data_IF_372557584597
#
_entry.id   IF_372557584597
#
_cell.length_a   1.000
_cell.length_b   1.000
_cell.length_c   1.000
_cell.angle_alpha   90.00
_cell.angle_beta   90.00
_cell.angle_gamma   90.00
#
_symmetry.space_group_name_H-M   'P 1'
#
loop_
_entity.id
_entity.type
_entity.pdbx_description
1 polymer ?
#
# COMPACT_ATOMS: atom_id res chain seq x y z
N UNK A 1 11.47 13.34 4.32
CA UNK A 1 10.17 12.63 4.87
C UNK A 1 9.49 12.23 3.42
N UNK A 2 8.71 11.34 3.09
CA UNK A 2 8.14 10.79 1.99
C UNK A 2 6.96 10.49 2.58
N UNK A 3 5.99 10.84 1.83
CA UNK A 3 4.29 10.72 1.90
C UNK A 3 3.89 9.60 1.04
N UNK A 4 3.45 8.47 1.20
CA UNK A 4 3.22 7.25 -0.30
C UNK A 4 1.87 7.17 -0.06
N UNK A 5 0.76 7.55 -0.83
CA UNK A 5 -0.59 7.24 -0.88
C UNK A 5 -0.82 5.86 -1.72
N UNK A 6 -1.35 5.35 -1.27
CA UNK A 6 -1.57 3.68 -1.65
C UNK A 6 -3.47 3.75 -1.98
N UNK A 7 -3.61 2.21 -2.55
CA UNK A 7 -4.69 1.79 -2.38
C UNK A 7 -4.44 -0.01 -2.64
N UNK A 8 -5.20 -0.23 -1.84
CA UNK A 8 -5.34 -1.93 -1.97
C UNK A 8 -6.53 -2.69 -2.29
N UNK A 9 -6.71 -3.65 -3.86
CA UNK A 9 -7.79 -4.07 -4.52
C UNK A 9 -7.81 -5.66 -3.97
N UNK A 10 -8.99 -5.81 -3.25
CA UNK A 10 -9.58 -6.93 -3.12
C UNK A 10 -10.54 -7.44 -3.93
N UNK A 11 -10.16 -9.05 -4.68
CA UNK A 11 -10.99 -9.16 -5.68
C UNK A 11 -11.25 -10.37 -4.67
N UNK A 12 -12.49 -10.50 -4.65
CA UNK A 12 -13.56 -11.95 -3.96
C UNK A 12 -13.61 -12.68 -4.87
N UNK A 13 -14.18 -13.84 -4.16
CA UNK A 13 -14.52 -14.83 -4.85
C UNK A 13 -15.77 -14.76 -5.75
N UNK A 14 -17.03 -14.10 -5.28
CA UNK A 14 -17.79 -13.89 -5.86
C UNK A 14 -17.79 -13.06 -6.93
N UNK A 15 -16.42 -11.99 -7.65
CA UNK A 15 -16.18 -11.19 -8.57
C UNK A 15 -16.89 -9.87 -8.62
N UNK A 16 -16.72 -9.78 -7.03
CA UNK A 16 -17.17 -7.88 -6.21
C UNK A 16 -15.42 -7.31 -5.92
N UNK A 17 -15.30 -6.79 -5.85
CA UNK A 17 -13.79 -5.78 -5.73
C UNK A 17 -14.19 -4.91 -4.61
N UNK A 18 -12.77 -4.75 -3.71
CA UNK A 18 -13.07 -3.60 -2.27
C UNK A 18 -12.32 -3.26 -2.67
N UNK A 19 -12.22 -1.85 -2.46
CA UNK A 19 -10.69 -1.02 -2.52
C UNK A 19 -10.57 -0.30 -1.20
N UNK A 20 -9.53 -0.13 -0.28
CA UNK A 20 -8.92 0.49 0.64
C UNK A 20 -8.10 1.30 0.27
N UNK A 21 -7.71 2.69 0.63
CA UNK A 21 -7.17 3.53 0.32
C UNK A 21 -6.56 3.92 1.80
N UNK A 22 -4.87 4.13 2.02
CA UNK A 22 -4.15 4.59 2.98
C UNK A 22 -2.99 5.44 2.73
N UNK A 23 -2.31 5.52 3.34
CA UNK A 23 -1.27 6.58 3.26
C UNK A 23 -0.08 6.14 3.89
N UNK A 24 1.01 6.12 3.76
CA UNK A 24 2.49 5.65 4.75
C UNK A 24 2.99 6.60 4.22
N UNK A 25 3.99 7.11 5.72
CA UNK A 25 5.33 8.02 5.94
C UNK A 25 6.29 7.54 6.29
N UNK A 26 7.75 7.80 4.99
CA UNK A 26 8.75 7.10 5.49
C UNK A 26 9.94 7.98 6.00
N UNK A 27 10.05 8.09 6.82
CA UNK A 27 11.09 8.82 7.71
C UNK A 27 12.26 8.35 7.79
N UNK A 28 12.89 7.22 6.47
CA UNK A 28 14.56 7.31 6.49
C UNK A 28 15.06 8.82 5.82
N UNK A 29 15.94 9.06 6.12
CA UNK A 29 16.82 9.94 5.15
C UNK A 29 17.34 9.82 3.90
N UNK A 30 17.69 8.44 4.14
CA UNK A 30 18.37 8.04 3.02
C UNK A 30 17.54 7.99 1.66
N UNK A 31 16.39 8.01 1.81
CA UNK A 31 15.66 7.80 0.53
C UNK A 31 15.22 9.21 0.11
N UNK A 32 16.33 9.67 -0.40
CA UNK A 32 16.16 10.91 -1.42
C UNK A 32 15.61 11.01 -2.96
N UNK A 33 14.72 10.30 -3.27
CA UNK A 33 13.97 10.08 -4.65
C UNK A 33 12.77 9.55 -4.58
N UNK A 34 11.60 10.06 -5.55
CA UNK A 34 10.78 9.11 -5.31
C UNK A 34 10.46 8.04 -6.02
N UNK A 35 11.68 7.44 -7.04
CA UNK A 35 12.22 5.69 -7.19
C UNK A 35 12.33 5.26 -5.99
N UNK A 36 13.50 6.03 -5.51
CA UNK A 36 13.49 5.05 -3.98
C UNK A 36 12.80 4.58 -3.06
N UNK A 37 11.73 5.95 -2.82
CA UNK A 37 11.12 5.90 -1.92
C UNK A 37 10.02 4.33 -2.25
N UNK A 38 9.35 4.19 -3.54
CA UNK A 38 8.80 3.46 -4.18
C UNK A 38 9.49 2.49 -4.16
N UNK A 39 10.53 2.10 -4.52
CA UNK A 39 11.31 1.02 -4.89
C UNK A 39 11.36 0.18 -2.42
N UNK A 40 11.33 1.18 -1.77
CA UNK A 40 11.25 0.85 -0.11
C UNK A 40 10.17 -0.16 0.00
N UNK A 41 9.09 1.08 -0.26
CA UNK A 41 7.64 0.68 -0.29
C UNK A 41 7.35 -0.55 -0.43
N UNK A 42 7.69 -1.06 -2.00
CA UNK A 42 7.17 -2.56 -2.37
C UNK A 42 8.00 -3.73 -1.76
N UNK A 43 9.33 -3.18 -1.46
CA UNK A 43 10.22 -3.95 -0.79
C UNK A 43 9.62 -4.62 0.83
N UNK A 44 8.95 -3.82 1.01
CA UNK A 44 8.43 -3.81 2.65
C UNK A 44 7.22 -4.72 2.61
N UNK A 45 6.51 -4.62 1.88
CA UNK A 45 5.20 -5.08 1.56
C UNK A 45 5.41 -6.71 1.08
N UNK A 46 6.48 -6.72 -0.02
CA UNK A 46 6.67 -8.17 -0.75
C UNK A 46 7.07 -8.96 0.72
N UNK A 47 8.08 -8.15 1.99
CA UNK A 47 8.76 -8.80 2.70
C UNK A 47 8.10 -9.27 4.31
N UNK A 48 6.62 -8.68 3.85
CA UNK A 48 5.92 -8.99 5.26
C UNK A 48 5.21 -7.90 5.70
N UNK A 49 5.82 -6.45 5.18
CA UNK A 49 4.98 -4.99 5.80
C UNK A 49 3.29 -5.19 5.43
N UNK A 50 2.90 -4.76 6.22
CA UNK A 50 1.34 -5.08 6.28
C UNK A 50 0.83 -3.27 6.63
N UNK A 51 0.48 -3.51 5.32
CA UNK A 51 -0.93 -2.06 5.42
C UNK A 51 -1.32 -1.85 6.43
N UNK A 52 -1.41 -0.87 6.99
CA UNK A 52 -2.70 -0.24 7.87
C UNK A 52 -4.06 -0.75 6.82
N UNK A 53 -4.86 -1.82 6.71
CA UNK A 53 -5.53 -1.61 6.13
C UNK A 53 -6.75 -2.66 7.01
N UNK A 54 -7.95 -2.14 7.76
CA UNK A 54 -8.57 -3.15 8.22
C UNK A 54 -9.53 -3.79 7.24
N UNK A 55 -9.36 -5.46 7.25
CA UNK A 55 -10.04 -6.13 6.63
C UNK A 55 -10.94 -7.03 7.37
N UNK A 56 -11.22 -6.35 8.95
CA UNK A 56 -12.83 -6.95 9.08
C UNK A 56 -13.95 -6.96 8.51
N UNK A 57 -13.95 -5.82 8.03
CA UNK A 57 -15.38 -5.62 7.14
C UNK A 57 -15.42 -6.62 6.31
N UNK A 58 -14.45 -6.88 5.68
CA UNK A 58 -14.49 -8.05 4.53
C UNK A 58 -15.16 -9.49 5.03
N UNK A 59 -16.27 -9.81 4.86
CA UNK A 59 -16.70 -11.22 5.21
C UNK A 59 -16.93 -12.43 4.11
N UNK A 60 -16.19 -11.62 2.71
CA UNK A 60 -16.55 -12.48 1.80
C UNK A 60 -14.98 -12.89 1.54
N UNK A 61 -14.59 -14.51 0.94
CA UNK A 61 -13.48 -14.98 1.00
C UNK A 61 -12.56 -14.12 0.01
N UNK A 62 -11.13 -13.79 0.26
CA UNK A 62 -10.29 -13.03 -0.90
C UNK A 62 -9.92 -13.78 -1.88
N UNK A 63 -9.98 -13.54 -3.32
CA UNK A 63 -9.37 -14.33 -3.62
C UNK A 63 -7.63 -13.83 -4.42
N UNK A 64 -7.71 -12.79 -4.40
CA UNK A 64 -6.35 -12.16 -4.29
C UNK A 64 -6.37 -10.68 -4.02
N UNK A 65 -5.26 -9.90 -3.81
CA UNK A 65 -4.58 -8.92 -3.03
C UNK A 65 -3.89 -8.08 -4.23
N UNK A 66 -4.22 -6.62 -4.48
CA UNK A 66 -3.42 -5.96 -5.55
C UNK A 66 -2.83 -4.78 -4.79
N UNK A 67 -1.81 -4.23 -4.68
CA UNK A 67 -0.92 -3.47 -3.31
C UNK A 67 -0.59 -2.11 -4.74
N UNK A 68 -1.51 -1.02 -4.78
CA UNK A 68 -1.13 0.04 -5.80
C UNK A 68 -0.83 1.29 -5.56
N UNK A 69 0.35 2.16 -5.57
CA UNK A 69 0.80 3.10 -5.47
C UNK A 69 0.06 4.27 -6.38
N UNK A 70 -0.40 4.94 -5.25
CA UNK A 70 -0.98 6.21 -6.22
C UNK A 70 -0.16 7.44 -6.20
N UNK A 71 0.36 8.03 -5.46
CA UNK A 71 1.31 9.33 -4.95
C UNK A 71 1.95 9.13 -4.28
N UNK A 72 3.54 9.72 -4.80
CA UNK A 72 4.77 9.72 -3.68
C UNK A 72 5.34 11.26 -3.41
N UNK A 73 4.77 11.79 -2.40
CA UNK A 73 5.29 13.10 -2.46
C UNK A 73 6.55 13.28 -1.32
N UNK A 74 7.36 14.35 -1.50
CA UNK A 74 8.36 14.72 -0.57
C UNK A 74 7.57 15.69 0.52
N UNK A 75 7.58 15.17 1.34
CA UNK A 75 6.79 16.26 3.03
C UNK A 75 7.87 17.20 3.55
N UNK A 76 9.12 16.84 3.69
CA UNK A 76 10.07 17.83 4.40
C UNK A 76 11.55 17.14 3.66
#
# INVERSE_FOLDING_TARGET
>A
MWKVNYHIDFNLIDGQKITKNNSLIIKNLKITSASEAKKYVLKKYKYGFQPMVNKDDIFITIKNEEFIIDCIKKIS
#
